data_IF_059228869594
#
_entry.id   IF_059228869594
#
_cell.length_a   1.000
_cell.length_b   1.000
_cell.length_c   1.000
_cell.angle_alpha   90.00
_cell.angle_beta   90.00
_cell.angle_gamma   90.00
#
_symmetry.space_group_name_H-M   'P 1'
#
loop_
_entity.id
_entity.type
_entity.pdbx_description
1 polymer ?
#
# COMPACT_ATOMS: atom_id res chain seq x y z
N UNK A 1 -11.01 6.04 -13.54
CA UNK A 1 -11.10 5.85 -12.25
C UNK A 1 -10.26 6.30 -11.00
N UNK A 2 -10.45 7.23 -10.01
CA UNK A 2 -9.76 7.60 -8.74
C UNK A 2 -9.68 6.33 -7.56
N UNK A 3 -8.53 5.85 -7.47
CA UNK A 3 -8.24 5.19 -6.36
C UNK A 3 -8.75 5.75 -5.17
N UNK A 4 -9.18 5.69 -4.14
CA UNK A 4 -9.81 5.93 -3.07
C UNK A 4 -9.04 5.59 -1.93
N UNK A 5 -9.28 6.31 -0.73
CA UNK A 5 -8.57 5.79 0.53
C UNK A 5 -9.47 5.60 1.43
N UNK A 6 -9.67 5.26 2.23
CA UNK A 6 -10.90 4.85 3.33
C UNK A 6 -10.13 4.18 4.75
N UNK A 7 -10.35 5.37 5.90
CA UNK A 7 -10.29 4.55 6.93
C UNK A 7 -10.96 3.93 7.32
N UNK A 8 -10.38 2.60 7.57
CA UNK A 8 -11.53 1.58 8.62
C UNK A 8 -11.10 1.29 9.80
N UNK A 9 -10.17 1.91 10.30
CA UNK A 9 -9.59 1.89 11.78
C UNK A 9 -8.67 2.78 11.51
N UNK A 10 -8.74 3.66 13.19
CA UNK A 10 -7.32 4.32 13.39
C UNK A 10 -5.73 3.97 13.10
N UNK A 11 -4.75 4.73 12.39
CA UNK A 11 -3.54 4.43 11.95
C UNK A 11 -2.55 5.51 11.65
N UNK A 12 -1.31 5.42 11.34
CA UNK A 12 -0.42 6.42 11.47
C UNK A 12 -0.29 6.72 10.04
N UNK A 13 -0.89 6.17 8.94
CA UNK A 13 -0.40 6.66 7.83
C UNK A 13 -1.68 7.35 7.35
N UNK A 14 -2.12 8.86 7.07
CA UNK A 14 -3.48 9.34 7.30
C UNK A 14 -3.97 9.74 6.11
N UNK A 15 -5.03 9.14 5.44
CA UNK A 15 -5.54 9.96 4.37
C UNK A 15 -4.98 10.82 3.52
N UNK A 16 -4.45 12.01 4.25
CA UNK A 16 -3.55 13.03 3.57
C UNK A 16 -2.24 13.06 3.46
N UNK A 17 -1.84 12.19 3.56
CA UNK A 17 -0.31 11.85 3.96
C UNK A 17 -0.11 10.47 2.70
N UNK A 18 -1.14 10.04 2.25
CA UNK A 18 -1.20 9.32 1.50
C UNK A 18 -1.94 9.42 0.04
N UNK A 19 -2.91 10.63 0.21
CA UNK A 19 -2.92 11.15 -1.40
C UNK A 19 -2.14 11.49 -1.85
N UNK A 20 -1.29 12.34 -1.76
CA UNK A 20 -0.52 12.53 -2.21
C UNK A 20 0.78 11.83 -2.92
N UNK A 21 0.95 10.69 -2.04
CA UNK A 21 1.65 9.50 -2.43
C UNK A 21 1.07 8.82 -3.56
N UNK A 22 -0.47 8.59 -3.87
CA UNK A 22 -0.96 7.98 -4.86
C UNK A 22 -0.19 8.62 -6.14
N UNK A 23 -0.35 9.57 -6.11
CA UNK A 23 -0.09 10.33 -7.57
C UNK A 23 1.70 10.18 -8.21
N UNK A 24 2.24 9.17 -7.07
CA UNK A 24 3.15 8.40 -7.76
C UNK A 24 3.17 7.02 -8.53
N UNK A 25 2.07 6.79 -8.03
CA UNK A 25 1.52 5.41 -8.90
C UNK A 25 1.39 5.13 -10.13
N UNK A 26 1.61 4.49 -11.14
CA UNK A 26 1.54 4.18 -12.05
C UNK A 26 -0.06 3.85 -12.19
N UNK A 27 -0.55 4.66 -13.09
CA UNK A 27 -1.96 4.89 -13.46
C UNK A 27 -2.42 3.64 -13.94
N UNK A 28 -1.66 2.54 -14.55
CA UNK A 28 -2.34 1.23 -14.87
C UNK A 28 -2.50 0.24 -13.58
N UNK A 29 -2.06 0.58 -12.67
CA UNK A 29 -2.30 -0.08 -11.22
C UNK A 29 -3.68 0.31 -10.28
N UNK A 30 -4.41 0.93 -11.19
CA UNK A 30 -5.87 1.43 -10.94
C UNK A 30 -6.77 0.73 -11.33
N UNK A 31 -6.47 0.17 -13.01
CA UNK A 31 -7.12 -0.98 -13.30
C UNK A 31 -7.95 -2.13 -12.45
N UNK A 32 -7.31 -2.48 -11.60
CA UNK A 32 -7.69 -3.99 -11.01
C UNK A 32 -8.01 -3.32 -9.25
N UNK A 33 -7.92 -2.00 -8.76
CA UNK A 33 -8.22 -1.81 -7.60
C UNK A 33 -9.13 -0.56 -7.55
N UNK A 34 -9.60 -0.41 -6.79
CA UNK A 34 -10.86 0.71 -6.63
C UNK A 34 -10.58 1.67 -5.42
N UNK A 35 -10.68 0.88 -4.74
CA UNK A 35 -10.21 1.60 -2.94
C UNK A 35 -8.86 0.60 -2.24
N UNK A 36 -8.10 1.39 -1.57
CA UNK A 36 -7.92 1.01 -0.35
C UNK A 36 -8.15 1.13 0.54
N UNK A 37 -8.33 0.00 1.69
CA UNK A 37 -8.94 0.50 3.30
C UNK A 37 -7.91 -0.82 4.09
N UNK A 38 -7.55 0.39 5.15
CA UNK A 38 -6.97 0.26 6.07
C UNK A 38 -7.66 -0.21 7.52
N UNK A 39 -7.39 -1.39 7.82
CA UNK A 39 -8.10 -2.19 9.01
C UNK A 39 -7.08 -2.19 10.27
N UNK A 40 -8.03 -2.45 11.20
CA UNK A 40 -7.36 -2.94 12.58
C UNK A 40 -7.04 -4.38 12.27
N UNK A 41 -5.98 -5.09 12.61
CA UNK A 41 -5.21 -6.53 12.56
C UNK A 41 -4.94 -7.01 13.71
N UNK A 42 -5.51 -7.99 14.12
CA UNK A 42 -4.85 -8.77 15.83
C UNK A 42 -3.79 -9.71 15.13
N UNK A 43 -3.04 -9.91 13.85
CA UNK A 43 -1.76 -10.29 13.39
C UNK A 43 -0.54 -9.01 14.31
N UNK A 44 0.20 -10.14 14.58
CA UNK A 44 1.74 -9.30 14.92
C UNK A 44 2.03 -8.74 13.77
N UNK A 45 1.84 -9.06 11.92
CA UNK A 45 2.71 -8.46 11.04
C UNK A 45 1.43 -7.75 10.11
N UNK A 46 2.04 -7.09 9.97
CA UNK A 46 1.40 -5.82 8.89
C UNK A 46 1.23 -7.13 7.55
N UNK A 47 -0.04 -6.99 6.53
CA UNK A 47 -0.10 -7.58 5.57
C UNK A 47 -1.59 -7.06 5.06
N UNK A 48 -1.45 -7.75 3.69
CA UNK A 48 -2.23 -7.21 2.61
C UNK A 48 -3.34 -8.26 2.14
N UNK A 49 -4.45 -7.66 1.55
CA UNK A 49 -5.69 -8.98 1.49
C UNK A 49 -6.21 -8.11 -0.38
N UNK A 50 -6.89 -8.55 -0.99
CA UNK A 50 -7.45 -8.04 -1.90
C UNK A 50 -8.48 -8.74 -2.10
N UNK A 51 -10.00 -8.16 -2.37
CA UNK A 51 -11.08 -8.50 -2.44
C UNK A 51 -11.59 -8.30 -3.84
N UNK A 52 -11.34 -9.08 -4.58
CA UNK A 52 -11.65 -9.44 -5.72
C UNK A 52 -13.02 -8.91 -6.29
N UNK A 53 -14.24 -8.88 -5.90
CA UNK A 53 -15.44 -8.95 -6.19
C UNK A 53 -15.58 -7.50 -5.83
N UNK A 54 -15.16 -6.81 -5.08
CA UNK A 54 -15.53 -5.16 -4.41
C UNK A 54 -14.01 -4.78 -5.29
N UNK A 55 -13.15 -5.16 -5.47
CA UNK A 55 -12.10 -4.35 -5.87
C UNK A 55 -11.44 -3.55 -5.14
N UNK A 56 -11.25 -4.32 -4.01
CA UNK A 56 -10.38 -3.33 -2.29
C UNK A 56 -9.01 -4.32 -2.21
N UNK A 57 -8.45 -3.18 -2.02
CA UNK A 57 -7.39 -3.88 -1.11
C UNK A 57 -6.83 -2.99 0.15
N UNK A 58 -7.58 -4.41 1.29
CA UNK A 58 -7.12 -4.31 2.51
C UNK A 58 -5.68 -4.26 2.79
N UNK A 59 -5.48 -3.23 4.20
CA UNK A 59 -4.02 -3.07 4.49
C UNK A 59 -4.32 -3.82 6.08
N UNK A 60 -3.64 -4.41 6.65
CA UNK A 60 -4.38 -5.10 8.16
C UNK A 60 -2.56 -4.79 8.55
N UNK A 61 -3.02 -3.90 9.92
CA UNK A 61 -2.01 -3.03 10.46
C UNK A 61 -2.37 -4.10 11.77
N UNK A 62 -1.29 -4.27 12.30
CA UNK A 62 -1.09 -4.76 13.68
C UNK A 62 -1.04 -4.25 14.53
N UNK A 63 -0.61 -2.80 14.88
CA UNK A 63 -0.83 -2.28 15.74
C UNK A 63 -1.04 -0.40 15.53
N UNK A 64 -1.28 0.12 16.41
CA UNK A 64 -1.45 1.82 16.35
C UNK A 64 0.16 2.09 16.73
N UNK A 65 0.94 2.25 15.64
CA UNK A 65 2.56 2.89 15.93
C UNK A 65 2.62 4.38 15.05
N UNK A 66 3.24 5.02 15.53
CA UNK A 66 3.81 6.07 15.10
C UNK A 66 5.15 5.75 14.21
N UNK A 67 5.80 4.61 14.49
CA UNK A 67 7.01 4.58 13.84
C UNK A 67 7.26 4.82 12.28
N UNK A 68 7.97 5.23 11.83
CA UNK A 68 7.95 5.65 10.67
C UNK A 68 8.69 4.16 9.74
N UNK A 69 9.14 3.48 10.42
CA UNK A 69 9.53 2.14 9.37
C UNK A 69 8.01 0.96 9.34
N UNK A 70 7.34 1.53 10.19
CA UNK A 70 5.62 0.70 10.04
C UNK A 70 5.08 1.37 8.53
N UNK A 71 5.54 2.80 8.93
CA UNK A 71 4.34 3.48 7.61
C UNK A 71 5.51 3.27 6.17
N UNK A 72 6.40 3.54 6.30
CA UNK A 72 7.47 2.65 5.26
C UNK A 72 7.06 1.28 4.77
N UNK A 73 7.24 0.43 5.75
CA UNK A 73 6.59 -1.08 5.26
C UNK A 73 5.18 -0.92 4.64
N UNK A 74 3.98 -0.50 5.48
CA UNK A 74 3.19 -0.14 4.87
C UNK A 74 2.84 0.58 3.43
N UNK A 75 3.80 1.29 3.12
CA UNK A 75 3.31 1.40 1.81
C UNK A 75 4.28 0.69 0.77
N UNK A 76 5.32 -0.24 1.17
CA UNK A 76 5.82 -0.93 0.37
C UNK A 76 5.15 -2.16 0.06
N UNK A 77 3.95 -2.71 1.25
CA UNK A 77 2.85 -3.41 0.48
C UNK A 77 2.03 -3.22 -0.04
N UNK A 78 1.92 -1.99 -0.12
CA UNK A 78 0.70 -1.67 -1.06
C UNK A 78 1.00 -1.74 -2.29
N UNK A 79 2.51 -1.08 -2.28
CA UNK A 79 3.04 -0.91 -3.72
C UNK A 79 3.06 -2.09 -4.79
N UNK A 80 3.42 -2.83 -3.87
CA UNK A 80 3.78 -4.58 -4.21
C UNK A 80 2.17 -5.15 -4.76
N UNK A 81 1.40 -4.84 -3.61
CA UNK A 81 0.18 -5.46 -4.16
C UNK A 81 -0.58 -4.77 -5.31
N UNK A 82 -0.48 -3.74 -5.19
CA UNK A 82 -0.77 -3.37 -6.57
C UNK A 82 -0.24 -3.50 -7.54
N UNK A 83 1.04 -3.76 -7.79
CA UNK A 83 1.92 -3.90 -9.21
C UNK A 83 1.65 -5.37 -9.06
N UNK A 84 1.16 -6.57 -8.41
CA UNK A 84 0.72 -7.91 -8.83
C UNK A 84 -0.47 -7.83 -8.90
N UNK A 85 -1.83 -6.78 -8.49
CA UNK A 85 -2.74 -6.80 -8.51
C UNK A 85 -3.01 -6.26 -10.38
N UNK A 86 -2.29 -5.80 -10.63
CA UNK A 86 -2.19 -4.86 -12.11
C UNK A 86 -2.10 -5.83 -13.31
N UNK A 87 -1.33 -6.95 -13.02
CA UNK A 87 -0.66 -7.86 -13.86
C UNK A 87 -1.31 -9.18 -13.77
N UNK A 88 -1.44 -9.34 -12.35
CA UNK A 88 -2.46 -11.04 -12.37
C UNK A 88 -3.92 -11.11 -11.57
N UNK A 89 -4.21 -9.83 -12.04
CA UNK A 89 -5.63 -9.71 -11.07
C UNK A 89 -6.33 -10.22 -9.57
N UNK A 90 -4.75 -11.01 -9.38
CA UNK A 90 -5.04 -11.91 -8.07
C UNK A 90 -3.81 -11.47 -6.67
N UNK A 91 -4.02 -11.49 -5.56
CA UNK A 91 -2.52 -11.16 -5.10
C UNK A 91 -1.86 -12.45 -4.51
N UNK A 92 -0.89 -12.88 -4.93
CA UNK A 92 0.05 -14.51 -5.25
C UNK A 92 2.10 -13.41 -5.08
N UNK A 93 1.89 -13.70 -3.52
CA UNK A 93 3.20 -12.82 -3.50
C UNK A 93 4.18 -14.47 -2.90
N UNK A 94 4.63 -15.11 -3.94
CA UNK A 94 5.64 -16.30 -3.75
C UNK A 94 6.96 -15.60 -3.70
N UNK A 95 7.76 -16.05 -3.19
CA UNK A 95 9.25 -15.52 -3.02
C UNK A 95 9.83 -14.86 -4.35
N UNK A 96 9.58 -15.74 -5.50
CA UNK A 96 10.08 -15.86 -6.75
C UNK A 96 9.70 -13.89 -7.54
N UNK A 97 8.05 -13.90 -7.09
CA UNK A 97 7.66 -12.75 -7.59
C UNK A 97 7.65 -11.79 -6.50
N UNK A 98 8.04 -11.53 -5.07
CA UNK A 98 8.46 -10.54 -4.53
C UNK A 98 9.52 -9.99 -5.23
N UNK A 99 10.26 -10.44 -5.11
CA UNK A 99 12.05 -9.90 -5.53
C UNK A 99 11.85 -8.80 -7.01
N UNK A 100 11.14 -9.35 -7.72
CA UNK A 100 10.03 -8.68 -9.32
C UNK A 100 9.76 -7.47 -8.82
N UNK A 101 8.90 -7.82 -8.08
CA UNK A 101 7.66 -6.32 -7.74
C UNK A 101 8.49 -6.09 -6.62
N UNK A 102 9.53 -6.06 -5.92
CA UNK A 102 10.25 -5.12 -4.94
C UNK A 102 11.53 -4.27 -5.74
N UNK A 103 12.02 -5.22 -7.16
CA UNK A 103 12.79 -4.18 -7.75
C UNK A 103 12.02 -3.21 -8.51
N UNK A 104 10.72 -3.39 -9.25
CA UNK A 104 10.18 -2.79 -10.02
C UNK A 104 9.29 -1.57 -9.14
N UNK A 105 9.05 -0.97 -8.14
CA UNK A 105 8.51 -0.50 -7.19
C UNK A 105 9.49 -0.01 -6.60
N UNK A 106 10.92 -0.09 -6.63
CA UNK A 106 12.10 0.55 -6.00
C UNK A 106 12.08 2.21 -5.65
N UNK A 107 11.75 2.77 -7.27
CA UNK A 107 12.47 4.07 -8.05
C UNK A 107 10.89 4.55 -6.94
N UNK A 108 9.57 4.11 -6.84
CA UNK A 108 8.79 4.78 -6.44
C UNK A 108 8.58 4.86 -5.00
N UNK A 109 8.94 3.41 -4.41
CA UNK A 109 9.35 3.15 -2.52
C UNK A 109 10.12 4.95 -2.26
N UNK A 110 11.43 4.68 -3.25
CA UNK A 110 12.33 5.59 -2.59
C UNK A 110 11.50 7.33 -2.93
N UNK A 111 11.03 7.56 -4.12
CA UNK A 111 10.46 8.96 -3.99
C UNK A 111 9.05 8.90 -2.36
N UNK A 112 8.17 8.03 -2.54
CA UNK A 112 7.35 7.65 -1.30
C UNK A 112 8.05 8.01 -0.03
N UNK A 113 9.67 7.62 -0.04
CA UNK A 113 9.96 7.50 1.41
C UNK A 113 10.55 8.68 1.87
N UNK A 114 11.10 10.11 0.78
CA UNK A 114 11.41 10.90 0.42
C UNK A 114 10.43 11.90 1.49
N UNK A 115 9.10 12.03 0.27
CA UNK A 115 8.12 12.82 0.54
C UNK A 115 7.61 12.44 2.61
N UNK A 116 7.84 11.10 3.02
CA UNK A 116 7.55 11.12 4.30
C UNK A 116 8.37 11.63 4.92
N UNK A 117 10.15 11.44 4.52
CA UNK A 117 10.62 12.22 5.72
C UNK A 117 10.64 13.66 5.66
N UNK A 118 10.25 14.40 4.46
CA UNK A 118 11.00 15.76 4.12
C UNK A 118 9.41 16.18 5.17
N UNK A 119 8.39 15.72 5.33
CA UNK A 119 7.30 16.43 6.10
C UNK A 119 7.60 16.44 7.74
N UNK A 120 8.90 16.10 8.12
CA UNK A 120 8.93 17.02 9.27
C UNK A 120 10.42 17.80 9.48
N UNK A 121 10.57 18.59 8.42
CA UNK A 121 11.07 19.78 8.09
C UNK A 121 9.55 21.26 8.44
#
# INVERSE_FOLDING_TARGET
>A
MKLVIQNGCRHTLTRKEFEPILVLFPPKWNNGVNTITFYKSENLELGTRYFEKEKVLGVFWPKESEDIHERLKAISEILISLDCISENRVLCLDKSNLEYFLDRTASIREDCYRMLADKRA
#
